data_IF_984534549372
#
_entry.id   IF_984534549372
#
_cell.length_a   1.000
_cell.length_b   1.000
_cell.length_c   1.000
_cell.angle_alpha   90.00
_cell.angle_beta   90.00
_cell.angle_gamma   90.00
#
_symmetry.space_group_name_H-M   'P 1'
#
loop_
_entity.id
_entity.type
_entity.pdbx_description
1 polymer ?
2 water ?
#
# COMPACT_ATOMS: atom_id res chain seq x y z
N UNK A 1 15.14 4.95 28.00
CA UNK A 1 15.44 5.34 26.58
C UNK A 1 14.21 6.13 26.08
N UNK A 2 13.10 5.44 25.84
CA UNK A 2 11.95 6.09 25.19
C UNK A 2 11.24 7.00 26.16
N UNK A 3 10.65 8.08 25.64
CA UNK A 3 9.91 8.98 26.48
C UNK A 3 8.66 8.29 27.09
N UNK A 4 7.87 7.63 26.28
CA UNK A 4 6.71 6.92 26.82
C UNK A 4 6.80 5.49 26.29
N UNK A 5 6.71 4.51 27.19
CA UNK A 5 6.65 3.10 26.82
C UNK A 5 5.33 2.52 27.36
N UNK A 6 4.55 1.87 26.49
CA UNK A 6 3.29 1.20 26.89
C UNK A 6 3.45 -0.28 26.60
N UNK A 7 3.35 -1.12 27.64
CA UNK A 7 3.58 -2.56 27.49
C UNK A 7 2.35 -3.34 27.93
N UNK A 8 1.82 -4.15 27.03
CA UNK A 8 0.80 -5.11 27.43
C UNK A 8 1.50 -6.49 27.52
N UNK A 9 1.64 -7.01 28.73
CA UNK A 9 2.29 -8.33 28.93
C UNK A 9 1.40 -9.46 28.44
N UNK A 10 2.02 -10.63 28.24
CA UNK A 10 1.30 -11.82 27.77
C UNK A 10 0.19 -12.23 28.74
N UNK A 11 -1.09 -12.21 28.32
CA UNK A 11 -2.10 -12.68 29.27
C UNK A 11 -2.14 -14.24 29.31
N UNK A 12 -2.80 -14.84 30.31
CA UNK A 12 -2.78 -16.34 30.39
C UNK A 12 -3.58 -16.91 29.23
N UNK A 13 -4.67 -16.21 28.91
CA UNK A 13 -5.51 -16.53 27.78
C UNK A 13 -5.55 -15.25 26.88
N UNK A 14 -5.36 -15.40 25.54
CA UNK A 14 -5.42 -14.22 24.63
C UNK A 14 -6.82 -13.65 24.69
N UNK A 15 -6.95 -12.35 24.49
CA UNK A 15 -8.25 -11.71 24.58
C UNK A 15 -8.15 -10.57 23.59
N UNK A 16 -9.21 -9.77 23.44
CA UNK A 16 -9.23 -8.74 22.41
C UNK A 16 -8.61 -7.39 22.82
N UNK A 17 -8.03 -7.32 24.00
CA UNK A 17 -7.55 -6.06 24.48
C UNK A 17 -6.20 -5.56 23.84
N UNK A 18 -6.11 -4.23 23.78
CA UNK A 18 -5.00 -3.51 23.15
C UNK A 18 -4.13 -2.86 24.21
N UNK A 19 -2.85 -2.66 23.91
CA UNK A 19 -1.98 -1.82 24.74
C UNK A 19 -2.52 -0.33 24.72
N UNK A 20 -2.90 0.14 23.55
CA UNK A 20 -3.31 1.53 23.37
C UNK A 20 -4.51 1.62 22.43
N UNK A 21 -5.59 2.26 22.89
CA UNK A 21 -6.79 2.36 22.10
C UNK A 21 -7.18 3.86 22.07
N UNK A 22 -7.30 4.42 20.89
CA UNK A 22 -7.63 5.87 20.74
C UNK A 22 -8.93 6.03 19.98
N UNK A 23 -9.86 6.85 20.49
CA UNK A 23 -11.06 7.19 19.71
C UNK A 23 -11.36 8.68 19.79
N UNK A 24 -11.60 9.30 18.63
CA UNK A 24 -12.03 10.69 18.61
C UNK A 24 -13.45 10.78 18.05
N UNK A 25 -14.29 11.60 18.67
CA UNK A 25 -15.57 11.95 18.07
C UNK A 25 -15.59 13.37 17.42
N UNK A 26 -14.41 13.93 17.16
CA UNK A 26 -14.28 15.26 16.57
C UNK A 26 -14.03 15.17 15.09
N UNK A 27 -15.04 15.50 14.27
CA UNK A 27 -14.85 15.35 12.83
C UNK A 27 -13.91 16.40 12.23
N UNK A 28 -13.52 17.40 13.01
CA UNK A 28 -12.69 18.50 12.51
C UNK A 28 -11.17 18.27 12.62
N UNK A 29 -10.73 17.19 13.26
CA UNK A 29 -9.29 17.01 13.39
C UNK A 29 -8.96 15.51 13.42
N UNK A 30 -7.74 15.21 12.99
CA UNK A 30 -7.18 13.85 13.00
C UNK A 30 -7.25 13.27 14.38
N UNK A 31 -7.68 12.02 14.51
CA UNK A 31 -7.79 11.44 15.86
C UNK A 31 -6.38 11.37 16.39
N UNK A 32 -5.45 11.10 15.51
CA UNK A 32 -4.04 11.09 15.97
C UNK A 32 -3.08 11.67 14.95
N UNK A 33 -2.01 12.31 15.43
CA UNK A 33 -1.05 12.84 14.50
C UNK A 33 0.32 12.50 15.00
N UNK A 34 1.21 12.16 14.09
CA UNK A 34 2.62 11.93 14.36
C UNK A 34 3.53 12.73 13.43
N UNK A 35 4.58 13.32 13.99
CA UNK A 35 5.60 14.02 13.22
C UNK A 35 7.01 13.73 13.74
N UNK A 36 7.91 13.36 12.83
CA UNK A 36 9.28 13.07 13.16
C UNK A 36 10.26 13.60 12.15
N UNK A 37 11.52 13.55 12.48
CA UNK A 37 12.56 14.07 11.60
C UNK A 37 13.64 13.02 11.38
N UNK A 38 13.24 11.78 11.13
CA UNK A 38 14.22 10.68 11.06
C UNK A 38 15.16 10.81 9.89
N UNK A 39 16.42 10.53 10.09
CA UNK A 39 17.36 10.53 8.99
C UNK A 39 17.18 9.27 8.27
N UNK A 40 16.93 8.14 8.90
CA UNK A 40 16.91 6.88 8.15
C UNK A 40 15.98 5.77 8.63
N UNK A 41 14.90 6.17 9.28
CA UNK A 41 13.98 5.27 9.86
C UNK A 41 12.58 5.75 9.52
N UNK A 42 11.61 4.95 9.86
CA UNK A 42 10.21 5.41 9.75
C UNK A 42 9.79 6.33 10.85
N UNK A 43 9.00 7.35 10.52
CA UNK A 43 8.45 8.18 11.59
C UNK A 43 7.57 7.27 12.50
N UNK A 44 6.84 6.38 11.88
CA UNK A 44 6.16 5.33 12.67
C UNK A 44 6.76 4.04 12.16
N UNK A 45 7.18 3.17 13.06
CA UNK A 45 7.61 1.84 12.65
C UNK A 45 6.69 0.81 13.30
N UNK A 46 6.14 -0.08 12.50
CA UNK A 46 5.24 -1.10 13.04
C UNK A 46 5.93 -2.43 12.75
N UNK A 47 6.12 -3.23 13.80
CA UNK A 47 6.58 -4.61 13.63
C UNK A 47 5.54 -5.63 14.04
N UNK A 48 5.24 -6.56 13.15
CA UNK A 48 4.40 -7.68 13.57
C UNK A 48 5.33 -8.88 13.69
N UNK A 49 5.25 -9.60 14.80
CA UNK A 49 6.01 -10.84 15.03
C UNK A 49 5.03 -12.02 15.17
N UNK A 50 5.24 -13.09 14.42
CA UNK A 50 4.46 -14.31 14.60
C UNK A 50 4.48 -14.69 16.09
N UNK A 51 3.29 -14.81 16.72
CA UNK A 51 3.29 -15.26 18.11
C UNK A 51 3.70 -16.75 18.24
N UNK A 52 3.75 -17.47 17.13
CA UNK A 52 4.00 -18.93 17.17
C UNK A 52 5.21 -19.29 16.31
N UNK A 53 5.84 -20.42 16.61
CA UNK A 53 6.90 -20.93 15.72
C UNK A 53 6.34 -21.40 14.40
N UNK A 54 5.05 -21.73 14.37
CA UNK A 54 4.39 -22.29 13.19
C UNK A 54 4.29 -21.22 12.07
N UNK A 55 4.84 -21.47 10.89
CA UNK A 55 4.97 -20.41 9.88
C UNK A 55 3.64 -19.99 9.19
N UNK A 56 2.56 -20.71 9.47
CA UNK A 56 1.28 -20.41 8.86
C UNK A 56 0.28 -19.94 9.88
N UNK A 57 0.69 -19.92 11.14
CA UNK A 57 -0.18 -19.59 12.24
C UNK A 57 -0.83 -18.19 12.12
N UNK A 58 -0.06 -17.21 11.63
CA UNK A 58 -0.49 -15.78 11.57
C UNK A 58 -0.92 -15.36 10.17
N UNK A 59 -1.40 -16.32 9.35
CA UNK A 59 -1.76 -16.00 7.99
C UNK A 59 -2.87 -14.92 7.81
N UNK A 60 -3.71 -14.72 8.81
CA UNK A 60 -4.71 -13.62 8.72
C UNK A 60 -4.24 -12.31 9.36
N UNK A 61 -3.03 -12.29 9.94
CA UNK A 61 -2.57 -11.16 10.73
C UNK A 61 -2.03 -10.14 9.74
N UNK A 62 -1.79 -8.92 10.21
CA UNK A 62 -1.21 -7.87 9.37
C UNK A 62 -0.42 -6.92 10.28
N UNK A 63 0.58 -6.21 9.75
CA UNK A 63 1.17 -5.14 10.55
C UNK A 63 0.18 -3.99 10.64
N UNK A 64 -0.47 -3.63 9.54
CA UNK A 64 -1.41 -2.50 9.58
C UNK A 64 -2.74 -2.93 8.98
N UNK A 65 -3.83 -2.74 9.72
CA UNK A 65 -5.12 -3.14 9.20
C UNK A 65 -6.00 -1.85 9.18
N UNK A 66 -6.66 -1.58 8.06
CA UNK A 66 -7.49 -0.35 7.91
C UNK A 66 -8.91 -0.75 7.58
N UNK A 67 -9.88 -0.20 8.29
CA UNK A 67 -11.27 -0.35 7.87
C UNK A 67 -11.93 1.01 7.66
N UNK A 68 -12.78 1.10 6.64
CA UNK A 68 -13.40 2.36 6.23
C UNK A 68 -14.91 2.07 6.30
N UNK A 69 -15.61 2.65 7.28
CA UNK A 69 -17.02 2.27 7.53
C UNK A 69 -17.99 3.48 7.48
N UNK A 70 -19.27 3.19 7.24
CA UNK A 70 -20.34 4.20 7.33
C UNK A 70 -20.63 4.56 8.75
N UNK A 71 -21.37 5.64 8.95
CA UNK A 71 -21.81 6.00 10.28
C UNK A 71 -22.61 4.80 10.87
N UNK A 72 -22.30 4.42 12.11
CA UNK A 72 -22.82 3.23 12.76
C UNK A 72 -24.35 3.20 12.80
N UNK A 73 -24.96 4.22 13.41
CA UNK A 73 -26.43 4.24 13.40
C UNK A 73 -26.91 5.02 12.18
N UNK A 74 -27.49 4.27 11.23
CA UNK A 74 -28.12 4.79 10.01
C UNK A 74 -27.34 5.41 8.86
N UNK A 75 -26.03 5.16 8.76
CA UNK A 75 -25.27 5.81 7.68
C UNK A 75 -25.65 5.25 6.33
N UNK A 76 -25.61 6.08 5.30
CA UNK A 76 -25.93 5.59 3.95
C UNK A 76 -24.72 5.16 3.16
N UNK A 77 -23.52 5.33 3.71
CA UNK A 77 -22.30 5.00 2.97
C UNK A 77 -21.11 5.89 3.38
N UNK A 78 -20.05 5.83 2.61
CA UNK A 78 -18.83 6.60 2.88
C UNK A 78 -18.07 6.71 1.58
N UNK A 79 -17.32 7.77 1.43
CA UNK A 79 -16.49 7.94 0.29
C UNK A 79 -15.03 8.12 0.79
N UNK A 80 -14.77 7.84 2.06
CA UNK A 80 -13.41 7.98 2.63
C UNK A 80 -12.45 7.03 1.95
N UNK A 81 -11.21 7.48 1.93
CA UNK A 81 -10.11 6.82 1.26
C UNK A 81 -9.36 5.93 2.26
N UNK A 82 -8.62 4.95 1.76
CA UNK A 82 -7.89 4.08 2.66
C UNK A 82 -6.60 4.73 3.08
N UNK A 83 -5.65 4.76 2.18
CA UNK A 83 -4.39 5.44 2.45
C UNK A 83 -4.14 6.55 1.45
N UNK A 84 -3.81 7.73 1.96
CA UNK A 84 -3.55 8.88 1.16
C UNK A 84 -2.11 9.26 1.43
N UNK A 85 -1.30 9.29 0.40
CA UNK A 85 0.14 9.65 0.56
C UNK A 85 0.47 10.86 -0.28
N UNK A 86 1.02 11.88 0.32
CA UNK A 86 1.38 13.04 -0.45
C UNK A 86 2.77 13.52 -0.04
N UNK A 87 3.34 14.41 -0.84
CA UNK A 87 4.49 15.17 -0.40
C UNK A 87 4.18 16.59 -0.78
N UNK A 88 3.76 17.39 0.17
CA UNK A 88 3.35 18.75 -0.19
C UNK A 88 4.54 19.50 -0.85
N UNK A 89 5.75 19.35 -0.31
CA UNK A 89 6.90 20.01 -0.96
C UNK A 89 7.54 19.25 -2.13
N UNK A 90 7.30 17.93 -2.24
CA UNK A 90 7.86 17.12 -3.31
C UNK A 90 9.05 16.25 -2.83
N UNK A 91 9.01 14.96 -3.13
CA UNK A 91 10.08 14.06 -2.71
C UNK A 91 10.70 13.35 -3.90
N UNK A 92 11.98 13.02 -3.77
CA UNK A 92 12.63 12.17 -4.75
C UNK A 92 12.48 10.69 -4.34
N UNK A 93 12.01 10.38 -3.14
CA UNK A 93 11.96 8.95 -2.75
C UNK A 93 10.74 8.23 -3.29
N UNK A 94 10.79 6.90 -3.24
CA UNK A 94 9.69 6.04 -3.67
C UNK A 94 8.49 6.27 -2.76
N UNK A 95 7.31 6.41 -3.32
CA UNK A 95 6.13 6.67 -2.49
C UNK A 95 5.67 5.39 -1.72
N UNK A 96 5.84 4.23 -2.35
CA UNK A 96 5.48 2.93 -1.77
C UNK A 96 6.59 1.97 -2.20
N UNK A 97 7.29 1.40 -1.22
CA UNK A 97 8.36 0.48 -1.52
C UNK A 97 8.14 -0.83 -0.78
N UNK A 98 8.02 -1.93 -1.51
CA UNK A 98 7.70 -3.21 -0.84
C UNK A 98 8.84 -4.18 -1.04
N UNK A 99 9.38 -4.69 0.06
CA UNK A 99 10.51 -5.60 -0.01
C UNK A 99 10.19 -6.87 0.73
N UNK A 100 10.84 -7.97 0.37
CA UNK A 100 10.65 -9.23 1.13
C UNK A 100 12.04 -9.82 1.29
N UNK A 101 12.43 -10.12 2.53
CA UNK A 101 13.85 -10.41 2.90
C UNK A 101 14.87 -9.36 2.42
N UNK A 102 14.54 -8.07 2.58
CA UNK A 102 15.42 -6.97 2.19
C UNK A 102 15.76 -6.88 0.70
N UNK A 103 14.92 -7.49 -0.15
CA UNK A 103 15.00 -7.28 -1.60
C UNK A 103 13.73 -6.65 -2.11
N UNK A 104 13.87 -5.61 -2.94
CA UNK A 104 12.73 -4.94 -3.59
C UNK A 104 11.87 -5.89 -4.43
N UNK A 105 10.56 -5.86 -4.20
CA UNK A 105 9.64 -6.68 -4.93
C UNK A 105 8.64 -5.85 -5.75
N UNK A 106 8.25 -4.70 -5.22
CA UNK A 106 7.29 -3.85 -5.90
C UNK A 106 7.51 -2.45 -5.39
N UNK A 107 7.45 -1.45 -6.25
CA UNK A 107 7.42 -0.08 -5.77
C UNK A 107 6.62 0.85 -6.66
N UNK A 108 6.22 1.98 -6.09
CA UNK A 108 5.64 3.08 -6.83
C UNK A 108 6.58 4.29 -6.63
N UNK A 109 7.14 4.80 -7.71
CA UNK A 109 8.07 5.89 -7.58
C UNK A 109 7.40 7.23 -7.48
N UNK A 110 8.21 8.28 -7.27
CA UNK A 110 7.71 9.62 -7.07
C UNK A 110 6.94 10.16 -8.26
N UNK A 111 7.14 9.61 -9.47
CA UNK A 111 6.35 10.02 -10.65
C UNK A 111 5.16 9.14 -10.88
N UNK A 112 4.97 8.17 -10.01
CA UNK A 112 3.78 7.33 -10.14
C UNK A 112 4.01 6.11 -10.99
N UNK A 113 5.21 5.98 -11.54
CA UNK A 113 5.60 4.73 -12.18
C UNK A 113 5.64 3.60 -11.17
N UNK A 114 5.26 2.40 -11.58
CA UNK A 114 5.43 1.24 -10.71
C UNK A 114 6.43 0.27 -11.33
N UNK A 115 7.00 -0.56 -10.47
CA UNK A 115 7.87 -1.67 -10.87
C UNK A 115 7.45 -2.92 -10.10
N UNK A 116 7.22 -4.02 -10.79
CA UNK A 116 6.82 -5.25 -10.15
C UNK A 116 7.87 -6.30 -10.51
N UNK A 117 8.30 -7.11 -9.54
CA UNK A 117 9.35 -8.12 -9.76
C UNK A 117 8.84 -9.45 -10.35
N UNK A 118 7.52 -9.60 -10.56
CA UNK A 118 6.95 -10.88 -11.01
C UNK A 118 5.71 -10.73 -11.88
N UNK A 119 5.41 -11.79 -12.64
CA UNK A 119 4.24 -11.83 -13.50
C UNK A 119 2.97 -11.48 -12.74
N UNK A 120 2.19 -10.63 -13.37
CA UNK A 120 1.05 -10.02 -12.73
C UNK A 120 -0.17 -10.16 -13.60
N UNK A 121 -1.29 -9.66 -13.11
CA UNK A 121 -2.56 -9.98 -13.70
C UNK A 121 -3.51 -8.82 -13.51
N UNK A 122 -4.23 -8.48 -14.58
CA UNK A 122 -5.34 -7.57 -14.49
C UNK A 122 -6.56 -8.29 -15.04
N UNK A 123 -7.61 -8.42 -14.24
CA UNK A 123 -8.84 -9.01 -14.71
C UNK A 123 -9.59 -7.89 -15.40
N UNK A 124 -9.14 -7.55 -16.60
CA UNK A 124 -9.73 -6.47 -17.37
C UNK A 124 -8.71 -6.04 -18.39
N UNK A 125 -8.95 -4.92 -19.06
CA UNK A 125 -7.92 -4.43 -19.96
C UNK A 125 -6.94 -3.57 -19.23
N UNK A 126 -5.79 -3.38 -19.86
CA UNK A 126 -4.85 -2.37 -19.45
C UNK A 126 -4.78 -1.36 -20.60
N UNK A 127 -5.04 -0.10 -20.33
CA UNK A 127 -4.81 0.92 -21.34
C UNK A 127 -3.37 1.40 -21.20
N UNK A 128 -2.65 1.44 -22.33
CA UNK A 128 -1.25 1.86 -22.39
C UNK A 128 -1.00 2.76 -23.61
N UNK A 129 0.16 3.40 -23.66
CA UNK A 129 0.56 4.11 -24.88
C UNK A 129 1.18 3.15 -25.90
N UNK A 130 1.17 3.53 -27.18
CA UNK A 130 1.82 2.72 -28.25
C UNK A 130 3.28 2.44 -27.94
N UNK A 131 3.75 1.22 -28.22
CA UNK A 131 5.11 0.86 -27.93
C UNK A 131 6.10 1.64 -28.79
N UNK A 132 7.24 1.99 -28.22
CA UNK A 132 8.29 2.68 -28.97
C UNK A 132 9.57 1.94 -28.71
N UNK A 133 9.43 0.71 -28.22
CA UNK A 133 10.58 -0.07 -27.80
C UNK A 133 10.21 -1.54 -27.80
N UNK A 134 11.22 -2.39 -27.94
CA UNK A 134 11.05 -3.83 -28.08
C UNK A 134 10.12 -4.48 -27.09
N UNK A 135 10.45 -4.33 -25.80
CA UNK A 135 9.68 -4.97 -24.73
C UNK A 135 8.52 -4.13 -24.18
N UNK A 136 8.16 -3.03 -24.84
CA UNK A 136 6.93 -2.33 -24.49
C UNK A 136 5.75 -3.14 -24.95
N UNK A 137 4.66 -3.11 -24.18
CA UNK A 137 3.46 -3.84 -24.54
C UNK A 137 2.77 -3.17 -25.73
N UNK A 138 2.17 -3.98 -26.62
CA UNK A 138 1.60 -3.45 -27.88
C UNK A 138 0.15 -3.14 -27.69
N UNK A 139 -0.31 -2.01 -28.22
CA UNK A 139 -1.73 -1.61 -28.15
C UNK A 139 -2.51 -2.29 -29.27
N UNK A 140 -3.85 -2.30 -29.20
CA UNK A 140 -4.67 -2.84 -30.30
C UNK A 140 -4.27 -2.05 -31.56
N UNK A 141 -4.16 -0.73 -31.41
CA UNK A 141 -3.70 0.16 -32.47
C UNK A 141 -2.44 -0.29 -33.16
N UNK A 142 -1.37 -0.57 -32.42
CA UNK A 142 -0.11 -0.95 -33.05
C UNK A 142 -0.24 -2.25 -33.84
N UNK A 143 -0.94 -3.22 -33.27
CA UNK A 143 -1.18 -4.49 -33.92
C UNK A 143 -1.96 -4.25 -35.22
N UNK A 144 -3.13 -3.63 -35.12
CA UNK A 144 -3.95 -3.33 -36.28
C UNK A 144 -3.19 -2.62 -37.38
N UNK A 145 -2.32 -1.69 -37.01
CA UNK A 145 -1.53 -0.95 -37.99
C UNK A 145 -0.53 -1.84 -38.71
N UNK A 146 0.30 -2.58 -37.99
CA UNK A 146 1.22 -3.51 -38.67
C UNK A 146 0.45 -4.56 -39.51
N UNK A 147 -0.76 -4.92 -39.09
CA UNK A 147 -1.61 -5.76 -39.92
C UNK A 147 -1.99 -5.05 -41.24
N UNK A 148 -2.66 -3.90 -41.16
CA UNK A 148 -3.10 -3.11 -42.34
C UNK A 148 -1.95 -2.76 -43.31
N UNK A 149 -0.75 -2.65 -42.77
CA UNK A 149 0.45 -2.33 -43.52
C UNK A 149 0.89 -3.55 -44.34
N UNK A 150 0.56 -4.73 -43.84
CA UNK A 150 1.02 -5.96 -44.46
C UNK A 150 -0.04 -6.47 -45.40
N UNK A 151 -1.29 -6.11 -45.15
CA UNK A 151 -2.36 -6.37 -46.09
C UNK A 151 -2.03 -5.65 -47.39
N UNK A 152 -1.64 -4.38 -47.29
CA UNK A 152 -1.32 -3.50 -48.43
C UNK A 152 -0.24 -4.06 -49.35
N UNK A 153 0.83 -4.57 -48.74
CA UNK A 153 1.98 -5.18 -49.42
C UNK A 153 1.64 -6.51 -50.09
N UNK A 154 0.40 -6.98 -49.91
CA UNK A 154 -0.12 -8.13 -50.66
C UNK A 154 -1.24 -7.68 -51.61
N UNK A 155 -1.56 -6.38 -51.56
CA UNK A 155 -2.44 -5.69 -52.52
C UNK A 155 -3.85 -6.27 -52.46
#
# INVERSE_FOLDING_TARGET
TNAVNIVMRQPTTPNFSSALNITSANEGGSAMQIRGVEKALGTLKITHENPSVDKEYDENAAALSIDIVKKQKGGKGTAAQGIYINSTSGTAGKMLRIRNKNKDKFYVGPDGDFWSCASSIVDGNLTVKDPTSGKHAATKDYVDEKIAELKKLILKK
#
